data_IF_891796926249
#
_entry.id   IF_891796926249
#
_cell.length_a   1.000
_cell.length_b   1.000
_cell.length_c   1.000
_cell.angle_alpha   90.00
_cell.angle_beta   90.00
_cell.angle_gamma   90.00
#
_symmetry.space_group_name_H-M   'P 1'
#
loop_
_entity.id
_entity.type
_entity.pdbx_description
1 polymer ?
#
# COMPACT_ATOMS: atom_id res chain seq x y z
N UNK A 1 36.22 -56.03 11.49
CA UNK A 1 34.53 -56.07 11.57
C UNK A 1 34.33 -54.78 10.56
N UNK A 2 33.86 -54.81 9.28
CA UNK A 2 32.93 -53.86 8.61
C UNK A 2 32.75 -52.93 9.20
N UNK A 3 32.86 -52.02 8.01
CA UNK A 3 32.13 -50.51 8.03
C UNK A 3 30.57 -50.87 7.80
N UNK A 4 29.80 -49.58 8.18
CA UNK A 4 28.69 -49.36 7.22
C UNK A 4 28.44 -48.17 7.07
N UNK A 5 28.21 -47.37 6.14
CA UNK A 5 27.05 -46.12 6.16
C UNK A 5 25.53 -46.22 6.22
N UNK A 6 24.83 -45.31 6.96
CA UNK A 6 23.53 -45.56 6.47
C UNK A 6 22.76 -43.76 6.88
N UNK A 7 22.44 -43.08 5.55
CA UNK A 7 21.38 -42.95 5.03
C UNK A 7 20.24 -43.27 5.72
N UNK A 8 19.70 -41.99 4.75
CA UNK A 8 18.35 -41.69 5.17
C UNK A 8 17.19 -41.36 5.88
N UNK A 9 17.06 -40.08 5.92
CA UNK A 9 15.37 -39.28 5.50
C UNK A 9 14.13 -40.04 6.57
N UNK A 10 13.57 -39.37 7.31
CA UNK A 10 12.06 -38.89 7.31
C UNK A 10 11.84 -37.28 8.01
N UNK A 11 11.13 -36.20 7.17
CA UNK A 11 9.69 -36.49 7.51
C UNK A 11 8.84 -35.62 7.87
N UNK A 12 8.67 -34.67 7.84
CA UNK A 12 7.16 -33.41 8.12
C UNK A 12 6.59 -32.88 9.80
N UNK A 13 6.86 -32.18 9.98
CA UNK A 13 5.34 -31.67 10.77
C UNK A 13 5.46 -31.82 11.88
N UNK A 14 5.95 -31.04 13.05
CA UNK A 14 4.65 -29.96 14.20
C UNK A 14 5.36 -29.09 14.72
N UNK A 15 5.40 -27.82 14.20
CA UNK A 15 5.80 -26.32 14.82
C UNK A 15 3.97 -26.14 14.85
N UNK A 16 4.11 -26.94 16.54
CA UNK A 16 2.75 -26.26 17.18
C UNK A 16 2.20 -25.09 17.14
N UNK A 17 0.92 -24.71 16.96
CA UNK A 17 -0.19 -23.54 17.04
C UNK A 17 -0.18 -23.29 18.32
N UNK A 18 0.41 -22.13 18.53
CA UNK A 18 0.34 -21.88 20.45
C UNK A 18 -1.22 -20.93 20.57
N UNK A 19 -2.37 -21.69 20.81
CA UNK A 19 -3.50 -21.10 21.49
C UNK A 19 -3.46 -19.78 22.45
N UNK A 20 -3.46 -18.43 22.54
CA UNK A 20 -3.27 -17.87 23.37
C UNK A 20 -4.60 -16.84 23.31
N UNK A 21 -5.37 -17.81 24.17
CA UNK A 21 -6.80 -17.05 24.38
C UNK A 21 -7.15 -16.91 26.00
N UNK A 22 -6.81 -15.87 26.06
CA UNK A 22 -7.73 -15.25 28.00
C UNK A 22 -7.19 -13.23 27.95
N UNK A 23 -7.93 -12.90 28.08
CA UNK A 23 -9.62 -12.27 28.92
C UNK A 23 -8.92 -11.72 29.74
N UNK A 24 -9.31 -10.40 30.05
CA UNK A 24 -9.76 -9.93 31.23
C UNK A 24 -9.73 -8.56 31.08
N UNK A 25 -11.00 -7.81 31.28
CA UNK A 25 -11.50 -6.83 30.84
C UNK A 25 -11.27 -5.55 32.13
N UNK A 26 -10.91 -4.79 32.61
CA UNK A 26 -11.29 -3.89 33.52
C UNK A 26 -11.11 -2.35 33.34
N UNK A 27 -12.31 -1.79 33.34
CA UNK A 27 -12.50 -0.53 32.96
C UNK A 27 -11.91 0.56 34.22
N UNK A 28 -11.83 1.69 33.72
CA UNK A 28 -11.63 2.96 34.29
C UNK A 28 -10.41 2.96 35.74
N UNK A 29 -9.81 3.98 35.24
CA UNK A 29 -9.03 5.03 35.94
C UNK A 29 -8.23 5.92 35.78
N UNK A 30 -9.28 7.60 35.76
CA UNK A 30 -8.56 8.52 35.27
C UNK A 30 -7.13 9.06 35.75
N UNK A 31 -5.96 9.30 35.50
CA UNK A 31 -5.62 10.87 35.59
C UNK A 31 -4.38 10.14 34.93
N UNK A 32 -3.77 11.54 34.50
CA UNK A 32 -2.11 11.98 34.64
C UNK A 32 -1.03 11.66 33.82
N UNK A 33 -0.91 11.49 32.41
CA UNK A 33 -0.02 11.94 31.65
C UNK A 33 -0.08 11.57 29.90
N UNK A 34 -0.56 13.29 29.55
CA UNK A 34 -0.57 12.95 27.54
C UNK A 34 0.83 12.74 27.46
N UNK A 35 0.69 11.08 27.73
CA UNK A 35 2.08 10.61 26.86
C UNK A 35 1.56 11.10 25.24
N UNK A 36 1.85 11.87 24.48
CA UNK A 36 2.14 11.85 22.99
C UNK A 36 2.56 10.68 22.73
N UNK A 37 1.70 9.18 22.60
CA UNK A 37 2.20 8.36 21.69
C UNK A 37 1.57 8.57 20.72
N UNK A 38 2.67 9.01 19.15
CA UNK A 38 1.87 9.08 17.85
C UNK A 38 0.63 7.78 17.71
N UNK A 39 -0.46 7.62 17.54
CA UNK A 39 -1.08 6.94 16.82
C UNK A 39 -0.36 6.41 16.07
N UNK A 40 0.78 5.35 15.89
CA UNK A 40 0.48 4.81 15.05
C UNK A 40 -0.54 3.73 14.79
N UNK A 41 -1.44 4.70 13.71
CA UNK A 41 -2.11 3.59 12.10
C UNK A 41 -1.81 2.45 12.12
N UNK A 42 -1.71 1.39 13.28
CA UNK A 42 -1.14 -0.11 12.80
C UNK A 42 -2.02 -0.12 11.36
N UNK A 43 -1.27 -0.19 10.68
CA UNK A 43 -1.74 -0.68 9.35
C UNK A 43 -1.53 -2.10 9.79
N UNK A 44 -3.20 -2.47 9.95
CA UNK A 44 -3.37 -3.99 10.23
C UNK A 44 -2.58 -4.98 8.63
N UNK A 45 -2.28 -5.83 9.38
CA UNK A 45 -1.91 -6.77 8.02
C UNK A 45 -3.02 -7.12 6.82
N UNK A 46 -2.34 -6.21 5.68
CA UNK A 46 -3.38 -6.49 4.58
C UNK A 46 -3.95 -7.96 4.64
N UNK A 47 -5.18 -8.34 4.80
CA UNK A 47 -5.66 -9.68 4.63
C UNK A 47 -5.77 -9.84 3.23
N UNK A 48 -5.34 -10.78 2.81
CA UNK A 48 -4.53 -10.85 0.82
C UNK A 48 -6.57 -11.73 1.04
N UNK A 49 -7.14 -11.89 1.40
CA UNK A 49 -8.51 -12.43 1.38
C UNK A 49 -9.70 -11.24 1.56
N UNK A 50 -9.26 -9.82 1.99
CA UNK A 50 -10.58 -9.00 2.13
C UNK A 50 -10.60 -8.56 0.81
N UNK A 51 -11.63 -7.93 0.85
CA UNK A 51 -12.41 -7.08 -0.11
C UNK A 51 -12.16 -5.80 -0.44
N UNK A 52 -10.92 -5.34 -1.45
CA UNK A 52 -10.81 -3.92 -1.59
C UNK A 52 -11.77 -3.02 -1.46
N UNK A 53 -11.72 -2.21 -0.71
CA UNK A 53 -13.37 -1.08 -0.44
C UNK A 53 -13.52 -0.49 -1.60
N UNK A 54 -14.89 -0.55 -1.80
CA UNK A 54 -15.65 0.00 -2.99
C UNK A 54 -15.40 -0.87 -4.22
N UNK A 55 -15.33 -2.36 -4.14
CA UNK A 55 -15.09 -3.81 -5.15
C UNK A 55 -15.23 -4.90 -4.38
N UNK A 56 -15.78 -5.74 -5.31
CA UNK A 56 -15.99 -7.05 -4.97
C UNK A 56 -14.54 -8.23 -4.85
N UNK A 57 -13.19 -7.02 -5.38
CA UNK A 57 -11.93 -8.03 -5.67
C UNK A 57 -11.00 -8.28 -4.18
N UNK A 58 -10.50 -9.36 -4.07
CA UNK A 58 -9.89 -9.11 -3.77
C UNK A 58 -8.17 -8.51 -4.18
N UNK A 59 -7.18 -8.19 -3.36
CA UNK A 59 -5.93 -7.38 -3.69
C UNK A 59 -5.28 -8.12 -5.22
N UNK A 60 -5.06 -9.63 -4.62
CA UNK A 60 -4.28 -10.20 -5.86
C UNK A 60 -5.01 -10.83 -7.18
N UNK A 61 -6.31 -10.41 -7.06
CA UNK A 61 -7.47 -10.31 -8.36
C UNK A 61 -7.02 -8.94 -9.21
N UNK A 62 -6.93 -7.89 -8.30
CA UNK A 62 -6.97 -6.63 -8.58
C UNK A 62 -5.27 -6.20 -9.26
N UNK A 63 -4.75 -7.14 -8.81
CA UNK A 63 -3.26 -6.82 -8.88
C UNK A 63 -3.12 -7.33 -10.71
N UNK A 64 -3.76 -9.09 -10.47
CA UNK A 64 -3.82 -9.84 -11.94
C UNK A 64 -4.91 -9.10 -13.29
N UNK A 65 -5.71 -8.20 -12.46
CA UNK A 65 -6.72 -7.41 -13.39
C UNK A 65 -5.92 -5.92 -13.66
N UNK A 66 -4.72 -5.54 -13.06
CA UNK A 66 -3.75 -4.59 -13.47
C UNK A 66 -3.02 -4.71 -14.45
N UNK A 67 -2.82 -6.56 -14.15
CA UNK A 67 -1.30 -6.72 -15.24
C UNK A 67 -1.92 -6.53 -16.64
N UNK A 68 -3.62 -7.22 -16.69
CA UNK A 68 -3.91 -7.62 -18.20
C UNK A 68 -4.19 -5.83 -18.68
N UNK A 69 -5.16 -4.93 -17.69
CA UNK A 69 -5.59 -3.69 -18.39
C UNK A 69 -4.44 -2.66 -18.69
N UNK A 70 -3.24 -3.01 -18.09
CA UNK A 70 -2.40 -2.02 -17.90
C UNK A 70 -1.10 -2.43 -17.20
N UNK A 71 -0.55 -3.12 -18.82
CA UNK A 71 0.83 -3.88 -18.49
C UNK A 71 2.03 -3.00 -18.31
N UNK A 72 2.19 -1.67 -18.91
CA UNK A 72 3.32 -1.22 -18.55
C UNK A 72 3.27 -0.20 -17.23
N UNK A 73 2.44 -0.34 -16.99
CA UNK A 73 1.91 0.48 -15.84
C UNK A 73 2.43 -0.72 -14.31
N UNK A 74 1.86 -1.98 -14.58
CA UNK A 74 2.00 -2.65 -13.85
C UNK A 74 3.47 -3.31 -13.64
N UNK A 75 4.01 -3.36 -15.22
CA UNK A 75 6.09 -3.78 -14.75
C UNK A 75 6.26 -2.63 -14.27
N UNK A 76 5.65 -0.97 -14.12
CA UNK A 76 6.62 -0.41 -13.64
C UNK A 76 6.52 -0.49 -12.02
N UNK A 77 5.31 -0.55 -11.87
CA UNK A 77 4.78 -0.85 -9.94
C UNK A 77 5.61 -2.55 -9.61
N UNK A 78 5.63 -3.55 -10.22
CA UNK A 78 5.88 -4.41 -10.03
C UNK A 78 7.28 -4.80 -9.61
N UNK A 79 8.27 -4.47 -10.56
CA UNK A 79 9.72 -3.85 -10.36
C UNK A 79 10.37 -2.92 -9.21
N UNK A 80 9.49 -2.48 -8.92
CA UNK A 80 9.70 -1.54 -7.80
C UNK A 80 9.30 -1.48 -6.46
N UNK A 81 9.91 -2.51 -5.29
CA UNK A 81 9.62 -2.81 -4.29
C UNK A 81 8.52 -2.16 -3.53
N UNK A 82 8.77 -0.80 -2.96
CA UNK A 82 8.32 0.50 -2.77
C UNK A 82 6.94 0.74 -3.46
N UNK A 83 6.88 0.93 -4.65
CA UNK A 83 6.07 1.07 -5.59
C UNK A 83 4.84 0.28 -5.50
N UNK A 84 4.97 -1.02 -5.47
CA UNK A 84 4.34 -2.00 -5.09
C UNK A 84 3.49 -2.29 -3.64
N UNK A 85 4.21 -2.18 -2.68
CA UNK A 85 3.79 -2.09 -1.73
C UNK A 85 2.79 -0.85 -1.18
N UNK A 86 3.57 0.28 -1.69
CA UNK A 86 2.22 1.50 -2.10
C UNK A 86 1.16 1.18 -2.59
N UNK A 87 1.12 0.67 -3.98
CA UNK A 87 -0.23 0.43 -4.63
C UNK A 87 -0.91 -0.43 -3.77
N UNK A 88 -0.72 -1.41 -2.84
CA UNK A 88 -1.25 -2.18 -2.15
C UNK A 88 -1.90 -1.31 -0.80
N UNK A 89 -1.09 -0.97 -0.20
CA UNK A 89 -1.58 -0.35 0.73
C UNK A 89 -2.49 0.90 0.63
N UNK A 90 -2.47 1.79 -1.08
CA UNK A 90 -3.53 2.56 -1.32
C UNK A 90 -4.84 1.64 -1.77
N UNK A 91 -4.97 0.17 -2.39
CA UNK A 91 -6.01 -0.61 -2.58
C UNK A 91 -6.86 -0.75 -0.98
N UNK A 92 -5.95 -0.85 -0.27
CA UNK A 92 -7.01 -1.10 1.20
C UNK A 92 -7.53 -0.12 2.03
N UNK A 93 -7.08 1.24 1.80
CA UNK A 93 -7.44 2.53 2.23
C UNK A 93 -8.89 2.98 1.70
N UNK A 94 -9.50 3.44 2.99
CA UNK A 94 -10.96 3.93 1.97
C UNK A 94 -11.13 5.53 1.48
N UNK A 95 -12.21 5.31 0.44
CA UNK A 95 -12.31 6.90 -0.04
C UNK A 95 -11.86 8.11 0.67
N UNK A 96 -12.37 7.84 2.07
CA UNK A 96 -12.54 9.20 2.96
C UNK A 96 -10.92 9.34 3.90
N UNK A 97 -9.90 8.10 3.70
CA UNK A 97 -8.54 7.69 4.28
C UNK A 97 -7.69 8.11 2.95
N UNK A 98 -8.15 8.31 1.82
CA UNK A 98 -7.64 8.54 0.84
C UNK A 98 -7.54 9.87 0.32
N UNK A 99 -8.68 10.60 0.28
CA UNK A 99 -9.13 12.27 0.85
C UNK A 99 -8.43 13.07 1.72
N UNK A 100 -8.20 11.81 3.15
CA UNK A 100 -7.47 12.94 4.13
C UNK A 100 -5.96 12.57 3.93
N UNK A 101 -5.30 11.67 3.07
CA UNK A 101 -3.97 11.53 2.76
C UNK A 101 -3.57 12.44 1.57
N UNK A 102 -4.20 12.93 0.82
CA UNK A 102 -4.23 13.95 -0.40
C UNK A 102 -4.20 15.25 0.11
N UNK A 103 -4.90 15.41 1.14
CA UNK A 103 -5.10 16.89 1.91
C UNK A 103 -3.69 16.85 2.73
N UNK A 104 -3.56 15.74 3.55
CA UNK A 104 -2.27 16.07 4.25
C UNK A 104 -1.17 16.47 3.11
N UNK A 105 -1.19 15.53 2.46
CA UNK A 105 0.16 15.73 1.26
C UNK A 105 0.25 17.36 0.78
N UNK A 106 -0.87 17.81 0.22
CA UNK A 106 -1.08 18.98 -0.24
C UNK A 106 0.05 19.93 1.06
N UNK A 107 -0.93 19.81 2.50
CA UNK A 107 -0.49 20.54 3.57
C UNK A 107 1.01 20.57 3.49
N UNK A 108 2.03 19.11 3.51
CA UNK A 108 3.09 18.98 3.67
C UNK A 108 4.10 19.71 2.60
N UNK A 109 3.74 19.47 1.31
CA UNK A 109 4.13 20.40 0.12
C UNK A 109 4.03 21.61 0.42
N UNK A 110 2.74 22.64 0.94
CA UNK A 110 2.71 24.06 0.90
C UNK A 110 3.44 24.21 2.15
N UNK A 111 3.69 23.52 3.69
CA UNK A 111 4.41 23.85 4.32
C UNK A 111 5.97 23.78 3.89
N UNK A 112 6.81 22.66 3.23
CA UNK A 112 8.17 22.66 2.45
C UNK A 112 8.28 23.69 1.59
N UNK A 113 7.35 24.10 0.72
CA UNK A 113 7.19 25.34 -0.10
C UNK A 113 7.79 26.88 0.88
N UNK A 114 7.08 26.59 2.01
CA UNK A 114 6.92 28.19 2.46
C UNK A 114 8.78 28.21 3.39
N UNK A 115 8.70 26.62 3.65
CA UNK A 115 10.45 26.85 4.75
C UNK A 115 11.16 27.16 3.26
N UNK A 116 11.42 26.23 2.00
CA UNK A 116 12.03 26.68 0.67
C UNK A 116 11.99 28.10 0.46
N UNK A 117 10.90 28.79 -0.17
CA UNK A 117 11.03 30.13 0.05
C UNK A 117 11.40 31.13 0.77
N UNK A 118 11.18 30.84 2.28
CA UNK A 118 12.24 31.44 3.21
C UNK A 118 13.63 31.47 3.25
N UNK A 119 14.54 30.31 3.00
CA UNK A 119 15.74 29.93 2.85
C UNK A 119 16.16 30.44 1.38
N UNK A 120 15.32 30.55 0.36
CA UNK A 120 15.62 31.59 -0.95
C UNK A 120 15.09 32.54 -1.25
N UNK A 121 15.31 33.70 -0.78
CA UNK A 121 14.46 35.08 -0.59
C UNK A 121 15.35 35.16 -2.10
N UNK A 122 14.34 35.91 -3.59
CA UNK A 122 13.95 36.24 -4.63
C UNK A 122 14.49 35.39 -5.49
N UNK A 123 14.34 33.95 -5.14
CA UNK A 123 14.71 33.06 -6.26
C UNK A 123 13.11 32.96 -6.74
N UNK A 124 12.94 33.12 -7.78
CA UNK A 124 11.73 32.49 -9.03
C UNK A 124 11.85 30.58 -8.81
N UNK A 125 10.76 30.13 -8.74
CA UNK A 125 11.04 28.79 -8.89
C UNK A 125 11.50 28.22 -10.68
N UNK A 126 12.18 27.55 -10.76
CA UNK A 126 12.40 26.95 -11.83
C UNK A 126 11.72 26.55 -12.77
N UNK A 127 11.41 26.44 -13.80
CA UNK A 127 10.23 26.21 -14.71
C UNK A 127 10.01 24.91 -14.77
N UNK A 128 9.05 24.23 -14.59
CA UNK A 128 8.70 22.81 -14.71
C UNK A 128 9.48 22.16 -16.06
N UNK A 129 10.41 20.87 -15.79
CA UNK A 129 11.16 20.67 -17.17
C UNK A 129 10.02 20.16 -17.60
N UNK A 130 9.84 20.25 -19.13
CA UNK A 130 8.95 19.72 -20.20
C UNK A 130 9.17 18.23 -20.14
N UNK A 131 7.93 17.42 -20.00
CA UNK A 131 8.14 16.28 -19.98
C UNK A 131 9.38 15.74 -21.56
N UNK A 132 10.46 14.63 -20.66
CA UNK A 132 11.21 14.33 -21.72
C UNK A 132 10.44 13.39 -23.14
N UNK A 133 9.79 12.70 -22.64
CA UNK A 133 9.19 11.34 -23.48
C UNK A 133 8.12 11.17 -24.33
N UNK A 134 8.00 12.76 -24.90
CA UNK A 134 6.94 12.94 -25.73
C UNK A 134 5.53 11.90 -25.34
N UNK A 135 5.58 11.46 -24.68
CA UNK A 135 4.25 10.38 -23.95
C UNK A 135 3.25 11.43 -23.32
N UNK A 136 2.21 11.17 -23.90
CA UNK A 136 1.34 12.42 -23.54
C UNK A 136 0.63 11.68 -21.99
N UNK A 137 0.35 12.24 -21.19
CA UNK A 137 -0.23 11.84 -19.92
C UNK A 137 -1.69 11.67 -20.13
N UNK A 138 -2.33 10.35 -19.27
CA UNK A 138 -3.20 9.58 -19.99
C UNK A 138 -4.50 10.89 -19.53
N UNK A 139 -5.43 10.48 -19.91
CA UNK A 139 -6.30 11.84 -19.95
C UNK A 139 -7.36 11.14 -18.18
N UNK A 140 -7.99 12.01 -17.82
CA UNK A 140 -8.73 11.90 -16.57
C UNK A 140 -9.93 11.00 -17.18
N UNK A 141 -10.45 10.81 -18.02
CA UNK A 141 -11.18 9.61 -18.87
C UNK A 141 -10.52 8.43 -19.07
N UNK A 142 -9.23 8.58 -19.89
CA UNK A 142 -8.56 7.40 -20.22
C UNK A 142 -8.41 6.33 -19.12
N UNK A 143 -8.07 7.37 -17.72
CA UNK A 143 -7.55 6.60 -16.65
C UNK A 143 -8.80 5.92 -15.68
N UNK A 144 -10.02 6.46 -15.79
CA UNK A 144 -11.43 6.62 -15.28
C UNK A 144 -11.85 4.95 -16.23
N UNK A 145 -11.55 5.07 -17.68
CA UNK A 145 -11.78 3.39 -18.61
C UNK A 145 -10.91 2.96 -17.97
N UNK A 146 -9.73 2.59 -17.84
CA UNK A 146 -8.63 1.70 -17.40
C UNK A 146 -8.90 1.14 -15.95
N UNK A 147 -9.98 2.16 -15.01
CA UNK A 147 -10.14 1.70 -13.63
C UNK A 147 -11.51 0.87 -13.27
N UNK A 148 -12.52 1.24 -14.56
CA UNK A 148 -13.65 0.66 -14.71
C UNK A 148 -13.40 -0.48 -15.19
N UNK A 149 -12.24 -1.06 -16.54
CA UNK A 149 -11.84 -2.34 -17.32
C UNK A 149 -11.55 -3.28 -16.18
N UNK A 150 -10.27 -2.57 -15.12
CA UNK A 150 -9.71 -3.33 -13.98
C UNK A 150 -11.04 -4.03 -13.10
N UNK A 151 -12.05 -2.83 -12.89
CA UNK A 151 -13.22 -3.62 -12.28
C UNK A 151 -14.01 -4.33 -12.58
N UNK A 152 -14.28 -4.56 -14.07
CA UNK A 152 -15.01 -5.07 -14.57
C UNK A 152 -14.50 -7.03 -14.79
N UNK A 153 -13.07 -7.02 -15.36
CA UNK A 153 -11.93 -7.97 -15.30
C UNK A 153 -11.84 -8.38 -13.74
N UNK A 154 -12.01 -7.96 -12.49
CA UNK A 154 -12.23 -9.39 -11.24
C UNK A 154 -13.62 -9.83 -11.26
N UNK A 155 -15.00 -9.25 -11.74
CA UNK A 155 -15.66 -10.34 -11.77
C UNK A 155 -15.60 -11.82 -12.25
N UNK A 156 -14.55 -11.53 -13.29
CA UNK A 156 -14.36 -13.00 -14.44
C UNK A 156 -13.63 -14.11 -13.86
N UNK A 157 -12.81 -13.66 -13.00
CA UNK A 157 -11.31 -13.84 -12.82
C UNK A 157 -11.33 -15.13 -11.26
#
# INVERSE_FOLDING_TARGET
MTAQLHKETHSMNRFTRTRLAAATAAAATLSGAALLVPAAANAAPVSPTAPVPGTQCNVGQVERATAKVAPEFWQHISTNAKAKDRFEQMLVKTPEQRAAARDAAKKARDARRAEWQKAHPGQTKAARPKPHDGKTKPTKPQVEQKIAAVKASCTTS
#
